data_IF_373657478119
#
_entry.id   IF_373657478119
#
_cell.length_a   1.000
_cell.length_b   1.000
_cell.length_c   1.000
_cell.angle_alpha   90.00
_cell.angle_beta   90.00
_cell.angle_gamma   90.00
#
_symmetry.space_group_name_H-M   'P 1'
#
loop_
_entity.id
_entity.type
_entity.pdbx_description
1 polymer ?
#
# COMPACT_ATOMS: atom_id res chain seq x y z
N UNK A 1 18.27 5.60 -12.61
CA UNK A 1 18.58 4.47 -11.91
C UNK A 1 17.97 3.25 -12.32
N UNK A 2 18.43 1.81 -12.26
CA UNK A 2 18.36 0.62 -12.79
C UNK A 2 17.28 0.20 -12.48
N UNK A 3 16.29 -0.68 -13.50
CA UNK A 3 14.72 -1.00 -12.94
C UNK A 3 15.04 -2.44 -12.12
N UNK A 4 16.04 -2.73 -12.25
CA UNK A 4 16.24 -4.20 -10.97
C UNK A 4 16.45 -3.32 -9.65
N UNK A 5 16.98 -1.94 -9.47
CA UNK A 5 16.99 -1.82 -8.26
C UNK A 5 15.81 -1.47 -7.70
N UNK A 6 14.44 -0.79 -8.27
CA UNK A 6 13.64 -0.96 -8.08
C UNK A 6 12.40 -1.75 -7.78
N UNK A 7 12.90 -2.92 -8.28
CA UNK A 7 12.27 -4.11 -7.97
C UNK A 7 12.82 -4.66 -6.76
N UNK A 8 14.18 -4.53 -6.54
CA UNK A 8 14.81 -5.22 -5.59
C UNK A 8 14.22 -4.73 -4.12
N UNK A 9 13.83 -2.96 -4.29
CA UNK A 9 13.64 -2.27 -3.11
C UNK A 9 12.09 -2.82 -2.77
N UNK A 10 11.11 -2.97 -3.98
CA UNK A 10 9.46 -3.42 -4.03
C UNK A 10 9.41 -4.90 -3.30
N UNK A 11 10.29 -5.96 -3.54
CA UNK A 11 10.29 -7.45 -2.63
C UNK A 11 11.05 -7.03 -1.39
N UNK A 12 11.79 -6.45 -1.23
CA UNK A 12 12.48 -6.03 0.55
C UNK A 12 11.51 -5.34 1.02
N UNK A 13 10.29 -4.63 0.42
CA UNK A 13 9.38 -3.82 1.17
C UNK A 13 8.54 -4.63 1.63
N UNK A 14 7.93 -5.62 0.74
CA UNK A 14 6.96 -6.40 0.68
C UNK A 14 7.48 -8.13 1.82
N UNK A 15 8.67 -8.12 1.60
CA UNK A 15 9.20 -9.09 2.53
C UNK A 15 9.32 -8.28 3.84
N UNK A 16 9.83 -7.06 4.44
CA UNK A 16 10.21 -6.38 5.66
C UNK A 16 8.16 -6.11 6.52
N UNK A 17 7.22 -6.02 5.53
CA UNK A 17 6.08 -6.22 5.97
C UNK A 17 5.58 -7.41 6.82
N UNK A 18 6.13 -8.43 5.72
CA UNK A 18 5.44 -9.47 6.36
C UNK A 18 6.46 -10.40 7.11
N UNK A 19 7.69 -9.97 6.98
CA UNK A 19 8.67 -10.63 7.89
C UNK A 19 8.16 -10.85 9.69
N UNK A 20 7.53 -10.17 9.90
CA UNK A 20 7.29 -10.33 11.14
C UNK A 20 6.30 -10.93 11.43
N UNK A 21 4.98 -11.02 10.43
CA UNK A 21 3.86 -12.18 10.99
C UNK A 21 4.68 -13.33 10.38
N UNK A 22 5.90 -13.61 9.60
CA UNK A 22 6.22 -14.90 9.52
C UNK A 22 6.91 -15.58 10.49
N UNK A 23 7.81 -14.47 11.14
CA UNK A 23 8.51 -14.69 12.47
C UNK A 23 7.49 -15.41 13.49
N UNK A 24 6.17 -14.53 13.89
CA UNK A 24 5.47 -15.05 14.44
C UNK A 24 4.92 -15.89 14.37
N UNK A 25 4.83 -16.84 13.52
CA UNK A 25 4.14 -17.52 13.20
C UNK A 25 5.19 -18.90 13.31
N UNK A 26 6.49 -18.71 12.81
CA UNK A 26 7.56 -19.43 13.40
C UNK A 26 7.72 -19.51 14.58
N UNK A 27 7.46 -18.81 15.61
CA UNK A 27 8.08 -18.61 16.63
C UNK A 27 6.39 -19.96 17.68
N UNK A 28 5.33 -19.43 16.81
CA UNK A 28 4.12 -19.96 17.63
C UNK A 28 4.42 -21.58 17.03
N UNK A 29 4.90 -22.04 15.87
CA UNK A 29 5.52 -23.32 15.92
C UNK A 29 6.10 -24.04 16.26
N UNK A 30 7.68 -23.11 16.16
CA UNK A 30 8.24 -23.90 17.64
C UNK A 30 8.24 -24.02 18.51
N UNK A 31 6.99 -22.93 19.40
CA UNK A 31 6.75 -22.96 21.01
C UNK A 31 5.74 -24.58 20.68
N UNK A 32 4.29 -24.60 19.82
CA UNK A 32 3.79 -25.94 19.81
C UNK A 32 4.74 -27.43 19.26
N UNK A 33 5.68 -27.06 18.77
CA UNK A 33 6.15 -28.47 18.88
C UNK A 33 7.17 -28.77 19.52
N UNK A 34 7.80 -27.61 20.29
CA UNK A 34 8.65 -28.07 21.92
C UNK A 34 7.79 -28.29 22.71
N UNK A 35 6.49 -27.48 22.79
CA UNK A 35 5.26 -28.44 23.95
C UNK A 35 5.00 -29.48 23.60
N UNK A 36 4.48 -29.69 22.70
CA UNK A 36 4.07 -31.81 21.90
C UNK A 36 5.46 -32.56 22.25
N UNK A 37 6.51 -32.17 21.87
CA UNK A 37 7.70 -32.83 22.45
C UNK A 37 7.73 -33.41 23.56
N UNK A 38 7.64 -32.18 24.42
CA UNK A 38 7.61 -32.06 26.53
C UNK A 38 6.65 -33.12 26.80
N UNK A 39 5.15 -33.10 26.60
CA UNK A 39 4.22 -33.20 26.63
C UNK A 39 3.92 -35.25 26.08
N UNK A 40 4.84 -35.16 25.13
CA UNK A 40 4.47 -36.59 24.60
C UNK A 40 5.88 -37.18 25.31
N UNK A 41 7.39 -36.21 25.49
CA UNK A 41 8.52 -37.20 26.46
C UNK A 41 7.94 -36.77 27.95
N UNK A 42 6.96 -37.45 28.37
CA UNK A 42 6.82 -37.48 30.18
C UNK A 42 7.52 -38.34 30.48
N UNK A 43 8.76 -39.09 30.07
CA UNK A 43 9.53 -40.15 30.65
C UNK A 43 11.23 -39.73 30.62
N UNK A 44 11.57 -38.69 29.84
CA UNK A 44 12.55 -38.18 29.23
C UNK A 44 13.29 -37.05 30.38
N UNK A 45 12.75 -36.80 31.22
CA UNK A 45 12.71 -35.81 32.51
C UNK A 45 12.93 -36.47 33.85
N UNK A 46 14.46 -36.95 34.04
CA UNK A 46 14.63 -37.63 35.23
C UNK A 46 14.34 -36.90 37.07
N UNK A 47 14.62 -35.79 36.62
CA UNK A 47 14.51 -34.30 37.96
C UNK A 47 13.48 -33.04 37.74
N UNK A 48 13.00 -33.19 38.77
CA UNK A 48 11.98 -32.43 39.15
C UNK A 48 11.77 -31.13 38.23
N UNK A 49 13.60 -30.58 38.56
CA UNK A 49 13.59 -29.29 38.56
C UNK A 49 13.70 -28.80 36.94
N UNK A 50 14.89 -30.13 36.26
CA UNK A 50 14.93 -29.59 34.87
C UNK A 50 13.14 -29.69 34.03
N UNK A 51 12.26 -30.44 34.90
CA UNK A 51 10.39 -30.26 34.65
C UNK A 51 10.43 -28.78 34.58
N UNK A 52 10.75 -28.58 35.78
CA UNK A 52 9.66 -26.87 36.12
C UNK A 52 10.79 -25.89 35.08
N UNK A 53 11.48 -26.21 35.22
CA UNK A 53 13.31 -25.12 33.74
C UNK A 53 11.91 -24.93 32.64
N UNK A 54 11.60 -26.55 32.03
CA UNK A 54 11.36 -26.60 30.57
C UNK A 54 9.75 -26.34 30.76
N UNK A 55 8.96 -26.39 31.77
CA UNK A 55 7.47 -25.39 31.85
C UNK A 55 7.53 -23.89 31.49
N UNK A 56 8.44 -23.85 32.48
CA UNK A 56 8.48 -22.17 32.62
C UNK A 56 9.05 -21.74 31.39
N UNK A 57 10.15 -22.19 30.71
CA UNK A 57 9.98 -22.01 29.05
C UNK A 57 9.06 -21.62 28.24
N UNK A 58 8.20 -22.54 28.11
CA UNK A 58 7.29 -22.78 27.23
C UNK A 58 5.98 -21.80 27.58
N UNK A 59 5.80 -21.66 28.75
CA UNK A 59 5.04 -20.80 29.28
C UNK A 59 5.68 -19.14 28.67
N UNK A 60 6.86 -18.69 29.34
CA UNK A 60 7.32 -17.29 28.79
C UNK A 60 7.50 -17.35 27.41
N UNK A 61 7.85 -18.52 26.76
CA UNK A 61 7.50 -18.14 25.00
C UNK A 61 6.77 -18.18 24.42
N UNK A 62 5.17 -18.77 25.15
CA UNK A 62 4.14 -18.53 24.78
C UNK A 62 2.91 -17.59 24.68
N UNK A 63 3.76 -16.99 25.80
CA UNK A 63 3.12 -15.48 26.51
C UNK A 63 3.75 -15.00 25.29
N UNK A 64 5.11 -14.59 25.40
CA UNK A 64 6.10 -13.92 24.47
C UNK A 64 5.39 -13.71 23.35
N UNK A 65 4.73 -14.72 22.33
CA UNK A 65 4.21 -15.21 21.05
C UNK A 65 3.24 -14.39 20.57
N UNK A 66 2.31 -14.86 21.96
CA UNK A 66 1.06 -13.76 21.91
C UNK A 66 1.08 -11.96 22.27
N UNK A 67 1.98 -11.62 23.15
CA UNK A 67 2.12 -10.36 23.36
C UNK A 67 2.64 -9.66 21.95
N UNK A 68 3.54 -10.75 20.77
CA UNK A 68 4.15 -10.07 19.71
C UNK A 68 3.25 -10.09 18.81
N UNK A 69 2.16 -11.18 18.31
CA UNK A 69 0.80 -10.82 17.92
C UNK A 69 0.25 -10.00 17.81
N UNK A 70 -0.11 -9.65 19.36
CA UNK A 70 -1.11 -9.21 19.55
C UNK A 70 -0.76 -7.14 19.43
N UNK A 71 0.61 -7.20 19.81
CA UNK A 71 1.22 -5.87 19.16
C UNK A 71 0.98 -5.54 17.93
N UNK A 72 1.30 -6.76 16.69
CA UNK A 72 1.43 -7.06 15.33
C UNK A 72 0.14 -6.76 14.67
N UNK A 73 -1.39 -7.01 15.52
CA UNK A 73 -2.45 -7.75 14.59
C UNK A 73 -2.95 -6.08 14.29
N UNK A 74 -2.56 -4.91 14.93
CA UNK A 74 -3.53 -3.81 14.30
C UNK A 74 -2.88 -2.93 13.30
N UNK A 75 -1.38 -3.47 12.66
CA UNK A 75 -0.46 -2.95 11.64
C UNK A 75 -1.00 -3.45 10.58
N UNK A 76 -1.34 -5.11 10.70
CA UNK A 76 -1.72 -5.54 9.80
C UNK A 76 -3.71 -4.79 9.37
N UNK A 77 -4.39 -5.40 11.15
CA UNK A 77 -6.05 -4.57 10.30
C UNK A 77 -5.65 -3.18 10.02
N UNK A 78 -5.00 -2.59 10.02
CA UNK A 78 -4.65 -0.96 9.55
C UNK A 78 -4.52 -0.97 8.25
N UNK A 79 -3.98 -1.56 7.82
CA UNK A 79 -3.39 -1.69 5.80
C UNK A 79 -4.98 -2.36 5.07
N UNK A 80 -5.59 -3.35 5.91
CA UNK A 80 -6.50 -3.81 5.02
C UNK A 80 -7.47 -3.07 5.34
N UNK A 81 -7.83 -2.29 6.26
CA UNK A 81 -9.44 -1.34 7.13
C UNK A 81 -9.41 0.03 5.67
N UNK A 82 -7.58 0.52 5.34
CA UNK A 82 -7.33 1.48 4.75
C UNK A 82 -8.52 2.15 3.51
N UNK A 83 -8.41 0.80 2.59
CA UNK A 83 -9.04 0.52 1.20
C UNK A 83 -11.16 0.54 1.69
N UNK A 84 -11.05 -0.36 2.80
CA UNK A 84 -12.65 0.14 3.18
C UNK A 84 -13.45 1.43 3.66
N UNK A 85 -12.63 2.12 4.30
CA UNK A 85 -12.63 3.53 4.60
C UNK A 85 -12.89 4.54 3.57
N UNK A 86 -11.94 4.40 2.55
CA UNK A 86 -12.12 5.30 1.35
C UNK A 86 -12.42 4.78 -0.10
N UNK A 87 -13.64 4.92 -0.67
CA UNK A 87 -14.09 4.72 -1.77
C UNK A 87 -14.11 5.41 -2.72
N UNK A 88 -12.76 4.89 -4.00
CA UNK A 88 -12.87 5.35 -4.94
C UNK A 88 -13.47 5.02 -6.07
N UNK A 89 -14.14 6.34 -6.66
CA UNK A 89 -14.75 6.41 -8.32
C UNK A 89 -14.20 6.90 -9.52
N UNK A 90 -14.16 5.96 -10.68
CA UNK A 90 -13.53 6.75 -11.28
C UNK A 90 -14.18 7.07 -12.39
N UNK A 91 -13.80 8.48 -13.26
CA UNK A 91 -14.97 9.56 -13.66
C UNK A 91 -14.82 9.11 -15.05
N UNK A 92 -13.39 9.28 -15.12
CA UNK A 92 -12.82 9.36 -16.58
C UNK A 92 -11.37 8.39 -17.12
N UNK A 93 -10.85 8.12 -17.84
CA UNK A 93 -9.93 7.28 -17.98
C UNK A 93 -9.56 7.41 -19.56
N UNK A 94 -8.21 7.17 -19.80
CA UNK A 94 -7.38 6.85 -21.12
C UNK A 94 -6.41 6.69 -21.21
N UNK A 95 -5.94 5.73 -22.05
CA UNK A 95 -4.78 5.23 -22.22
C UNK A 95 -4.20 5.60 -23.55
N UNK A 96 -2.83 5.16 -22.92
CA UNK A 96 -1.66 6.40 -23.63
C UNK A 96 -1.95 5.18 -25.66
N UNK A 97 -1.46 5.85 -26.58
CA UNK A 97 -1.67 4.91 -27.96
C UNK A 97 -0.52 3.64 -27.79
N UNK A 98 0.61 4.04 -27.08
CA UNK A 98 1.40 2.59 -27.25
C UNK A 98 0.79 1.55 -26.15
N UNK A 99 -0.48 1.66 -25.45
CA UNK A 99 -0.96 0.68 -24.32
C UNK A 99 -0.42 0.73 -22.85
N UNK A 100 0.38 1.51 -22.94
CA UNK A 100 2.09 1.71 -21.88
C UNK A 100 1.36 1.91 -20.36
N UNK A 101 0.62 3.08 -20.57
CA UNK A 101 0.45 4.18 -19.50
C UNK A 101 -1.43 4.19 -19.52
N UNK A 102 -2.03 4.00 -18.11
CA UNK A 102 -3.33 4.38 -18.59
C UNK A 102 -3.57 5.89 -17.34
N UNK A 103 -3.85 6.78 -18.12
CA UNK A 103 -4.62 7.86 -16.40
C UNK A 103 -5.68 7.81 -16.73
N UNK A 104 -6.28 7.66 -15.31
CA UNK A 104 -7.75 7.76 -14.63
C UNK A 104 -7.90 9.26 -13.36
N UNK A 105 -9.09 9.74 -13.86
CA UNK A 105 -9.61 10.50 -13.23
C UNK A 105 -10.49 9.96 -11.77
N UNK A 106 -9.70 9.80 -10.70
CA UNK A 106 -10.58 9.01 -9.50
C UNK A 106 -10.66 10.03 -8.40
N UNK A 107 -11.88 9.86 -7.89
CA UNK A 107 -12.43 10.71 -6.24
C UNK A 107 -11.86 10.02 -5.60
N UNK A 108 -11.19 10.19 -4.45
CA UNK A 108 -11.34 9.40 -2.92
C UNK A 108 -12.03 9.91 -2.12
N UNK A 109 -12.80 9.50 -1.94
CA UNK A 109 -14.06 10.05 -0.94
C UNK A 109 -13.42 8.98 0.48
N UNK A 110 -12.38 9.73 1.86
CA UNK A 110 -12.26 8.99 2.54
C UNK A 110 -13.54 9.37 3.69
N UNK A 111 -14.72 9.93 3.78
CA UNK A 111 -15.76 10.03 4.19
C UNK A 111 -15.28 11.59 5.09
N UNK A 112 -15.63 11.65 6.46
CA UNK A 112 -16.05 13.19 6.79
C UNK A 112 -14.48 13.53 7.30
N UNK A 113 -13.36 13.04 6.82
CA UNK A 113 -11.72 13.25 7.73
C UNK A 113 -10.99 14.06 7.07
N UNK A 114 -11.59 13.81 5.18
CA UNK A 114 -10.42 15.16 4.54
C UNK A 114 -11.46 15.55 2.97
N UNK A 115 -12.99 15.52 3.32
CA UNK A 115 -13.51 15.98 2.18
C UNK A 115 -13.61 15.35 0.65
N UNK A 116 -13.96 15.36 0.00
CA UNK A 116 -14.10 14.73 -1.43
C UNK A 116 -12.74 15.26 -1.74
N UNK A 117 -12.26 14.74 -2.47
CA UNK A 117 -11.08 15.31 -3.64
C UNK A 117 -10.65 14.37 -5.31
N UNK A 118 -10.81 15.08 -5.99
CA UNK A 118 -10.54 14.67 -7.52
C UNK A 118 -9.01 14.43 -7.79
N UNK A 119 -8.77 13.47 -8.00
CA UNK A 119 -7.33 13.24 -8.32
C UNK A 119 -7.03 12.46 -9.81
N UNK A 120 -6.09 13.30 -10.33
CA UNK A 120 -5.77 12.08 -12.14
C UNK A 120 -4.62 11.58 -10.95
N UNK A 121 -4.39 9.91 -11.82
CA UNK A 121 -3.59 9.06 -11.41
C UNK A 121 -3.16 8.73 -12.92
N UNK A 122 -1.84 8.64 -12.69
CA UNK A 122 -0.78 8.09 -13.80
C UNK A 122 -0.59 6.54 -13.35
N UNK A 123 -0.66 5.57 -14.09
CA UNK A 123 -0.78 4.05 -14.03
C UNK A 123 0.25 3.71 -14.94
N UNK A 124 1.47 2.65 -14.75
CA UNK A 124 2.21 2.22 -15.35
C UNK A 124 1.81 0.54 -15.87
N UNK A 125 0.85 0.25 -16.92
CA UNK A 125 1.15 -1.14 -17.50
C UNK A 125 1.96 -2.04 -17.71
N UNK A 126 1.78 -3.26 -17.10
CA UNK A 126 1.35 -4.33 -16.85
C UNK A 126 0.72 -3.68 -15.00
N UNK A 127 1.88 -3.04 -14.28
CA UNK A 127 1.98 -2.90 -13.00
C UNK A 127 0.77 -1.85 -12.38
N UNK A 128 -0.56 -2.23 -12.21
CA UNK A 128 -1.79 -1.41 -12.08
C UNK A 128 -1.72 -0.78 -10.63
N UNK A 129 -0.97 -1.30 -9.29
CA UNK A 129 -0.47 -1.04 -8.51
C UNK A 129 0.38 0.51 -8.03
N UNK A 130 0.87 0.76 -8.96
CA UNK A 130 2.16 1.90 -9.00
C UNK A 130 1.09 2.99 -9.47
N UNK A 131 -0.34 2.91 -9.43
CA UNK A 131 -0.35 4.38 -9.53
C UNK A 131 -0.03 6.03 -8.61
N UNK A 132 0.16 6.56 -10.06
CA UNK A 132 0.99 7.88 -9.13
C UNK A 132 -0.02 9.34 -9.30
N UNK A 133 -0.61 9.84 -8.29
CA UNK A 133 -0.57 11.22 -8.49
C UNK A 133 -0.19 11.86 -9.34
N UNK A 134 -0.79 12.47 -10.54
CA UNK A 134 0.33 14.21 -10.89
C UNK A 134 -0.17 15.33 -11.06
N UNK A 135 -1.76 15.09 -10.32
CA UNK A 135 -2.44 16.25 -10.34
C UNK A 135 -3.70 16.52 -8.93
N UNK A 136 -4.19 16.96 -8.23
CA UNK A 136 -5.00 17.18 -7.01
C UNK A 136 -6.22 18.49 -6.95
N UNK A 137 -6.76 18.13 -7.08
CA UNK A 137 -7.89 19.00 -6.58
C UNK A 137 -9.05 18.05 -5.15
N UNK A 138 -9.29 20.15 -4.73
CA UNK A 138 -10.01 19.82 -3.17
C UNK A 138 -11.87 19.74 -4.05
N UNK A 139 -11.58 20.44 -4.70
CA UNK A 139 -13.35 20.24 -5.24
C UNK A 139 -13.31 18.95 -6.13
N UNK A 140 -14.91 18.87 -6.86
CA UNK A 140 -15.16 18.04 -7.80
C UNK A 140 -15.03 18.88 -9.05
N UNK A 141 -14.01 19.48 -9.80
CA UNK A 141 -14.05 19.99 -11.30
C UNK A 141 -14.46 18.75 -11.65
N UNK A 142 -14.93 19.17 -12.99
CA UNK A 142 -15.15 18.17 -14.35
C UNK A 142 -13.88 18.29 -15.11
N UNK A 143 -13.26 17.09 -15.58
CA UNK A 143 -11.52 16.66 -15.75
C UNK A 143 -12.25 15.57 -16.77
N UNK A 144 -11.40 15.66 -18.09
CA UNK A 144 -11.64 15.03 -19.25
C UNK A 144 -9.76 14.53 -19.79
N UNK A 145 -9.68 13.42 -19.95
CA UNK A 145 -8.71 12.83 -20.38
C UNK A 145 -8.32 13.07 -21.38
N UNK A 146 -7.25 13.01 -22.52
CA UNK A 146 -7.06 12.44 -23.84
C UNK A 146 -5.77 12.40 -24.12
N UNK A 147 -5.13 11.85 -24.66
CA UNK A 147 -3.59 11.65 -25.29
C UNK A 147 -3.25 12.16 -26.87
N UNK A 148 -2.42 13.07 -26.75
CA UNK A 148 -1.72 13.18 -28.12
C UNK A 148 -0.25 12.85 -27.96
N UNK A 149 0.05 11.56 -28.96
CA UNK A 149 0.96 10.81 -28.72
C UNK A 149 2.09 10.61 -27.47
N UNK A 150 2.86 11.46 -27.66
CA UNK A 150 3.33 11.05 -25.70
C UNK A 150 2.72 12.21 -24.65
N UNK A 151 1.97 13.24 -25.25
CA UNK A 151 1.08 14.08 -24.44
C UNK A 151 -0.29 13.72 -23.76
N UNK A 152 -0.31 13.49 -22.59
CA UNK A 152 -0.99 13.67 -21.83
C UNK A 152 -2.08 14.99 -21.56
N UNK A 153 -3.11 15.31 -21.94
CA UNK A 153 -4.08 16.59 -21.95
C UNK A 153 -5.40 16.28 -21.16
N UNK A 154 -5.29 17.10 -20.43
CA UNK A 154 -6.26 17.05 -19.42
C UNK A 154 -6.85 18.36 -18.72
N UNK A 155 -8.26 18.65 -19.80
CA UNK A 155 -9.26 19.20 -19.78
C UNK A 155 -9.81 19.21 -18.55
N UNK A 156 -9.74 20.75 -18.26
CA UNK A 156 -10.48 20.84 -16.78
C UNK A 156 -11.34 22.15 -16.96
N UNK A 157 -12.82 22.05 -15.90
CA UNK A 157 -13.72 23.53 -16.01
C UNK A 157 -12.74 24.53 -14.90
N UNK A 158 -11.75 24.28 -14.21
CA UNK A 158 -11.72 25.17 -13.37
C UNK A 158 -10.28 25.84 -14.02
N UNK A 159 -9.63 26.80 -13.32
CA UNK A 159 -8.63 27.30 -13.21
C UNK A 159 -7.48 27.07 -12.77
N UNK A 160 -6.43 27.01 -13.35
CA UNK A 160 -5.18 26.84 -12.31
C UNK A 160 -5.17 27.26 -10.83
N UNK A 161 -5.52 28.29 -10.80
CA UNK A 161 -5.69 28.70 -9.33
C UNK A 161 -6.15 28.10 -7.94
N UNK A 162 -7.54 27.87 -8.87
CA UNK A 162 -7.61 26.23 -7.81
C UNK A 162 -7.23 25.10 -7.33
N UNK A 163 -6.02 25.19 -7.78
CA UNK A 163 -5.36 23.86 -7.25
C UNK A 163 -4.30 24.45 -5.96
N UNK A 164 -4.66 23.59 -5.37
CA UNK A 164 -3.26 24.34 -3.57
C UNK A 164 -2.03 24.43 -4.20
N UNK A 165 -1.69 23.67 -5.21
CA UNK A 165 -0.32 23.03 -5.78
C UNK A 165 -0.12 23.15 -7.27
N UNK A 166 -0.31 24.18 -8.14
CA UNK A 166 -0.38 24.34 -9.20
C UNK A 166 0.64 23.46 -10.09
N UNK A 167 1.00 22.15 -10.55
CA UNK A 167 2.46 22.07 -11.05
C UNK A 167 2.96 22.74 -12.52
N UNK A 168 4.45 22.89 -12.58
CA UNK A 168 4.71 22.93 -13.89
C UNK A 168 3.88 22.82 -15.01
N UNK A 169 3.69 23.47 -16.35
CA UNK A 169 3.18 23.01 -17.00
C UNK A 169 3.87 23.47 -18.50
N UNK A 170 4.47 21.77 -19.09
CA UNK A 170 3.95 20.96 -19.17
C UNK A 170 4.77 19.87 -17.75
N UNK A 171 4.68 19.09 -17.56
CA UNK A 171 4.60 18.34 -15.85
C UNK A 171 5.43 16.96 -17.22
N UNK A 172 6.37 16.96 -16.68
CA UNK A 172 7.27 15.73 -17.25
C UNK A 172 7.16 14.88 -16.11
N UNK A 173 6.51 13.49 -16.65
CA UNK A 173 6.55 12.25 -15.32
C UNK A 173 7.01 10.80 -16.14
N UNK A 174 7.86 9.98 -15.82
CA UNK A 174 7.70 8.88 -16.01
C UNK A 174 8.10 8.73 -17.61
N UNK A 175 8.06 9.87 -18.22
CA UNK A 175 8.36 9.69 -19.63
C UNK A 175 7.06 10.29 -20.45
N UNK A 176 6.36 10.76 -19.84
CA UNK A 176 4.96 11.28 -20.12
C UNK A 176 4.54 12.86 -20.36
N UNK A 177 3.97 13.79 -21.21
CA UNK A 177 4.28 14.85 -21.02
C UNK A 177 2.71 15.39 -20.46
N UNK A 178 2.61 15.73 -19.68
CA UNK A 178 1.30 15.97 -18.55
C UNK A 178 1.10 17.58 -19.19
N UNK A 179 -0.34 17.75 -19.47
CA UNK A 179 -0.54 19.31 -20.03
C UNK A 179 -2.14 19.46 -19.63
N UNK A 180 -1.93 20.54 -18.60
CA UNK A 180 -3.27 21.17 -17.79
C UNK A 180 -3.79 21.90 -18.78
N UNK A 181 -5.07 21.84 -19.19
CA UNK A 181 -5.76 22.95 -20.32
C UNK A 181 -7.38 23.36 -19.52
N UNK A 182 -7.02 24.50 -18.91
CA UNK A 182 -8.35 24.88 -17.78
C UNK A 182 -8.71 26.18 -18.41
N UNK A 183 -10.04 27.03 -18.22
CA UNK A 183 -10.41 28.32 -18.42
C UNK A 183 -9.28 29.13 -18.23
N UNK A 184 -8.95 30.21 -19.00
CA UNK A 184 -7.90 30.97 -19.41
C UNK A 184 -7.95 32.24 -18.32
N UNK A 185 -7.18 32.43 -17.11
CA UNK A 185 -7.16 33.57 -16.26
C UNK A 185 -7.55 34.63 -17.24
#
# INVERSE_FOLDING_TARGET
>A
MPPVVWLAIDFLFVIWLFAAELIGVAFAVCTWTTWRVVVRRRQLVASEVARGIVIGGAIVASVGAVVVVAFMLPSALGLVVRPLMCETTTFDEAVSPNGRYRAAVAQVDCGAVTGFNRQVLLTRRPFWWTAQTILYFREEPTLRLSWSGRMLTINGDRTRRSMNRPPPDPILWGGVLARYSGPKE
#
